data_IF_076625360189
#
_entry.id   IF_076625360189
#
_cell.length_a   1.000
_cell.length_b   1.000
_cell.length_c   1.000
_cell.angle_alpha   90.00
_cell.angle_beta   90.00
_cell.angle_gamma   90.00
#
_symmetry.space_group_name_H-M   'P 1'
#
loop_
_entity.id
_entity.type
_entity.pdbx_description
1 polymer ?
#
# COMPACT_ATOMS: atom_id res chain seq x y z
N UNK A 1 1.61 5.47 -16.61
CA UNK A 1 2.06 4.61 -16.21
C UNK A 1 2.47 3.54 -17.39
N UNK A 2 3.56 3.69 -18.07
CA UNK A 2 4.32 2.81 -19.15
C UNK A 2 5.88 2.59 -18.73
N UNK A 3 6.07 2.23 -17.42
CA UNK A 3 7.31 1.17 -17.25
C UNK A 3 7.17 -0.32 -16.96
N UNK A 4 7.68 -0.73 -17.50
CA UNK A 4 6.95 -2.05 -17.51
C UNK A 4 7.27 -2.62 -16.04
N UNK A 5 6.10 -2.71 -15.26
CA UNK A 5 5.68 -3.62 -13.71
C UNK A 5 6.67 -4.94 -14.53
N UNK A 6 7.90 -5.18 -13.73
CA UNK A 6 8.12 -6.66 -14.05
C UNK A 6 7.25 -7.18 -13.12
N UNK A 7 6.88 -8.81 -13.47
CA UNK A 7 5.90 -9.83 -12.73
C UNK A 7 6.22 -10.31 -11.11
N UNK A 8 7.67 -10.04 -10.94
CA UNK A 8 7.99 -9.70 -9.67
C UNK A 8 7.89 -8.82 -8.75
N UNK A 9 7.06 -7.32 -9.40
CA UNK A 9 6.19 -6.45 -8.48
C UNK A 9 5.01 -7.21 -7.80
N UNK A 10 4.22 -7.36 -9.06
CA UNK A 10 3.01 -7.98 -8.88
C UNK A 10 3.26 -9.66 -7.15
N UNK A 11 4.39 -10.03 -7.83
CA UNK A 11 4.35 -11.32 -6.77
C UNK A 11 4.86 -10.52 -5.02
N UNK A 12 5.24 -9.83 -5.28
CA UNK A 12 5.45 -9.31 -4.01
C UNK A 12 4.73 -8.38 -3.12
N UNK A 13 3.58 -7.43 -4.12
CA UNK A 13 2.69 -6.88 -3.56
C UNK A 13 1.47 -7.96 -3.31
N UNK A 14 1.50 -9.00 -3.83
CA UNK A 14 0.34 -10.02 -3.64
C UNK A 14 0.94 -11.02 -2.09
N UNK A 15 2.16 -11.30 -2.06
CA UNK A 15 3.10 -11.78 -0.56
C UNK A 15 2.29 -11.24 0.37
N UNK A 16 2.22 -9.74 0.27
CA UNK A 16 1.58 -8.95 1.36
C UNK A 16 0.22 -8.65 1.80
N UNK A 17 -0.57 -8.97 0.53
CA UNK A 17 -2.13 -9.22 0.88
C UNK A 17 -2.38 -10.44 1.20
N UNK A 18 -1.14 -11.42 0.91
CA UNK A 18 -1.40 -13.36 1.51
C UNK A 18 -1.41 -13.20 2.82
N UNK A 19 -0.52 -11.96 3.87
CA UNK A 19 -0.09 -12.47 4.77
C UNK A 19 -1.19 -11.69 5.78
N UNK A 20 -1.79 -10.69 4.82
CA UNK A 20 -2.95 -9.88 5.61
C UNK A 20 -4.30 -10.34 5.54
N UNK A 21 -4.63 -11.31 4.60
CA UNK A 21 -5.37 -12.36 4.53
C UNK A 21 -5.63 -13.31 5.46
N UNK A 22 -3.99 -14.16 6.12
CA UNK A 22 -4.28 -14.87 6.88
C UNK A 22 -4.26 -14.14 8.37
N UNK A 23 -3.96 -13.00 8.19
CA UNK A 23 -4.32 -12.18 9.47
C UNK A 23 -6.15 -11.92 9.54
N UNK A 24 -6.31 -11.79 8.31
CA UNK A 24 -7.59 -11.64 8.73
C UNK A 24 -8.54 -13.05 9.13
N UNK A 25 -8.40 -14.11 8.70
CA UNK A 25 -8.17 -15.27 9.90
C UNK A 25 -8.55 -15.30 11.17
N UNK A 26 -7.55 -14.77 11.91
CA UNK A 26 -7.12 -14.83 12.93
C UNK A 26 -8.22 -12.94 13.64
N UNK A 27 -8.61 -12.38 13.24
CA UNK A 27 -9.09 -11.24 13.40
C UNK A 27 -10.17 -10.72 12.84
N UNK A 28 -11.06 -10.64 13.57
CA UNK A 28 -12.54 -10.01 13.59
C UNK A 28 -12.77 -8.99 12.81
N UNK A 29 -11.40 -7.77 13.05
CA UNK A 29 -12.15 -6.64 12.54
C UNK A 29 -10.91 -6.21 11.37
N UNK A 30 -11.78 -6.21 10.18
CA UNK A 30 -10.63 -6.31 8.85
C UNK A 30 -10.06 -5.11 8.80
N UNK A 31 -10.70 -3.64 9.18
CA UNK A 31 -9.67 -2.47 9.30
C UNK A 31 -8.79 -2.26 10.17
N UNK A 32 -8.69 -3.26 11.07
CA UNK A 32 -7.26 -3.09 12.19
C UNK A 32 -6.25 -3.65 11.32
N UNK A 33 -6.51 -4.93 10.64
CA UNK A 33 -5.51 -5.91 9.34
C UNK A 33 -5.11 -4.47 8.17
N UNK A 34 -6.27 -3.69 7.39
CA UNK A 34 -5.98 -2.72 7.03
C UNK A 34 -5.22 -2.19 6.94
N UNK A 35 -5.41 -1.01 8.36
CA UNK A 35 -4.32 -0.18 8.91
C UNK A 35 -3.09 -0.69 9.24
N UNK A 36 -3.06 -2.39 10.03
CA UNK A 36 -1.72 -2.46 10.18
C UNK A 36 -0.64 -2.61 8.98
N UNK A 37 -1.85 -2.60 7.89
CA UNK A 37 -0.84 -2.87 6.80
C UNK A 37 -0.25 -1.78 5.97
N UNK A 38 -0.96 -0.76 6.42
CA UNK A 38 -0.66 0.62 6.09
C UNK A 38 0.65 1.10 6.71
N UNK A 39 0.46 0.89 8.24
CA UNK A 39 1.37 1.25 9.13
C UNK A 39 2.68 0.53 8.64
N UNK A 40 2.84 -0.75 8.10
CA UNK A 40 4.03 -1.17 8.11
C UNK A 40 4.34 -1.19 7.06
N UNK A 41 3.74 -0.72 5.32
CA UNK A 41 4.32 -0.23 4.55
C UNK A 41 5.00 1.62 4.97
N UNK A 42 4.44 2.63 6.05
CA UNK A 42 5.28 3.51 5.73
C UNK A 42 6.27 3.33 6.85
N UNK A 43 6.72 2.06 7.47
CA UNK A 43 7.67 2.39 8.31
C UNK A 43 8.95 1.38 7.21
N UNK A 44 8.57 0.51 6.43
CA UNK A 44 9.43 -0.34 5.37
C UNK A 44 9.86 0.99 4.70
N UNK A 45 8.78 1.69 4.11
CA UNK A 45 9.30 2.72 3.24
C UNK A 45 10.07 3.88 3.62
N UNK A 46 9.72 3.82 4.98
CA UNK A 46 11.13 5.14 5.95
C UNK A 46 12.22 4.39 5.95
N UNK A 47 12.53 3.61 6.37
CA UNK A 47 13.73 2.60 6.58
C UNK A 47 14.17 3.10 5.25
N UNK A 48 13.95 2.49 4.23
CA UNK A 48 14.69 1.96 2.55
C UNK A 48 15.11 3.79 2.43
N UNK A 49 14.03 4.64 2.50
CA UNK A 49 14.15 6.05 1.80
C UNK A 49 15.77 6.63 2.98
N UNK A 50 15.45 6.36 3.97
CA UNK A 50 16.60 7.15 5.60
C UNK A 50 18.05 6.37 4.75
N UNK A 51 18.06 5.27 3.92
CA UNK A 51 19.22 4.77 3.68
C UNK A 51 20.17 5.57 2.52
N UNK A 52 19.02 6.68 2.06
CA UNK A 52 19.40 7.22 0.69
C UNK A 52 20.67 8.54 1.58
N UNK A 53 20.44 9.05 3.03
CA UNK A 53 20.70 10.48 3.65
C UNK A 53 22.09 10.07 4.48
N UNK A 54 22.79 10.96 4.56
CA UNK A 54 24.05 10.74 5.61
C UNK A 54 23.80 11.23 7.00
N UNK A 55 22.82 12.03 7.06
CA UNK A 55 22.57 12.37 8.66
C UNK A 55 21.35 12.95 8.85
N UNK A 56 21.16 12.79 9.93
CA UNK A 56 19.25 13.33 10.47
C UNK A 56 18.62 14.62 9.79
N UNK A 57 19.72 15.26 9.91
CA UNK A 57 19.11 16.67 9.48
C UNK A 57 19.13 16.73 7.92
N UNK A 58 20.14 16.16 7.10
CA UNK A 58 19.56 15.90 5.96
C UNK A 58 18.35 15.59 5.36
N UNK A 59 17.43 14.15 6.25
CA UNK A 59 16.51 13.57 6.09
C UNK A 59 15.68 14.42 6.35
N UNK A 60 15.87 15.16 7.84
CA UNK A 60 14.71 16.31 8.30
C UNK A 60 14.53 17.45 7.08
N UNK A 61 15.71 18.00 6.75
CA UNK A 61 15.24 18.82 5.59
C UNK A 61 14.27 18.11 4.14
N UNK A 62 14.71 16.72 3.98
CA UNK A 62 13.91 16.28 3.03
C UNK A 62 12.39 15.95 3.34
N UNK A 63 11.74 16.22 4.43
CA UNK A 63 10.77 15.30 5.29
C UNK A 63 9.46 15.82 4.25
N UNK A 64 9.39 17.13 4.18
CA UNK A 64 8.41 17.46 3.43
C UNK A 64 8.16 16.93 2.36
N UNK A 65 8.94 16.62 1.32
CA UNK A 65 9.50 16.31 -0.29
C UNK A 65 8.86 14.82 0.01
N UNK A 66 9.15 13.68 0.87
CA UNK A 66 9.31 12.66 1.30
C UNK A 66 7.73 12.41 1.00
N UNK A 67 7.35 12.79 2.49
CA UNK A 67 5.83 13.23 2.65
C UNK A 67 5.00 13.44 1.27
N UNK A 68 5.37 13.54 0.52
CA UNK A 68 4.17 14.51 -0.69
C UNK A 68 4.24 13.15 -1.89
N UNK A 69 6.40 13.06 -1.68
CA UNK A 69 6.20 12.11 -2.43
C UNK A 69 5.14 10.11 -2.43
N UNK A 70 5.13 10.02 -1.23
CA UNK A 70 4.20 8.84 -0.75
C UNK A 70 3.14 9.46 -0.69
N UNK A 71 2.95 10.28 0.10
CA UNK A 71 0.77 10.58 -0.32
C UNK A 71 0.43 10.58 -1.81
N UNK A 72 1.13 10.93 -3.01
CA UNK A 72 1.27 11.23 -4.34
C UNK A 72 1.02 9.47 -5.32
N UNK A 73 1.65 9.08 -4.26
CA UNK A 73 2.05 7.65 -4.88
C UNK A 73 0.94 7.03 -4.45
N UNK A 74 0.55 6.73 -2.97
CA UNK A 74 -0.45 5.98 -2.60
C UNK A 74 -1.78 6.47 -3.00
N UNK A 75 -2.10 7.63 -3.07
CA UNK A 75 -3.37 8.58 -4.06
C UNK A 75 -3.96 7.77 -5.40
N UNK A 76 -2.38 8.00 -6.38
CA UNK A 76 -2.67 7.69 -7.58
C UNK A 76 -3.19 5.79 -7.57
N UNK A 77 -2.39 4.77 -7.22
CA UNK A 77 -2.46 3.68 -6.96
C UNK A 77 -3.71 3.52 -6.18
N UNK A 78 -4.66 4.29 -5.05
CA UNK A 78 -6.09 3.97 -4.63
C UNK A 78 -7.22 4.61 -5.98
N UNK A 79 -6.70 5.63 -6.63
CA UNK A 79 -7.53 6.01 -7.24
C UNK A 79 -7.72 4.91 -8.38
N UNK A 80 -7.14 4.35 -8.88
CA UNK A 80 -7.27 3.15 -9.69
C UNK A 80 -7.16 2.20 -9.20
N UNK A 81 -7.44 2.04 -8.12
CA UNK A 81 -8.04 0.49 -7.52
C UNK A 81 -9.58 1.08 -6.99
N UNK A 82 -9.97 1.89 -6.35
CA UNK A 82 -11.57 2.58 -6.06
C UNK A 82 -12.45 2.90 -7.84
N UNK A 83 -11.70 3.86 -8.39
CA UNK A 83 -12.14 3.36 -10.10
C UNK A 83 -12.76 1.92 -10.88
N UNK A 84 -11.98 0.82 -10.44
CA UNK A 84 -11.69 -0.66 -10.93
C UNK A 84 -12.96 -1.17 -9.74
N UNK A 85 -13.10 -0.66 -8.51
CA UNK A 85 -14.41 -1.08 -7.87
C UNK A 85 -15.31 -0.52 -8.20
N UNK A 86 -15.42 0.76 -8.47
CA UNK A 86 -17.22 1.76 -8.64
C UNK A 86 -17.14 1.01 -9.81
N UNK A 87 -16.44 0.88 -11.15
CA UNK A 87 -17.45 0.73 -11.89
C UNK A 87 -18.15 -1.35 -12.09
N UNK A 88 -16.69 -1.62 -11.36
CA UNK A 88 -17.28 -3.47 -11.16
C UNK A 88 -18.10 -3.92 -10.14
N UNK A 89 -18.76 -2.68 -9.36
CA UNK A 89 -18.99 -2.88 -7.98
C UNK A 89 -20.32 -3.90 -7.83
N UNK A 90 -21.19 -4.16 -8.74
CA UNK A 90 -21.83 -5.43 -8.20
C UNK A 90 -21.67 -6.64 -8.76
N UNK A 91 -20.50 -7.00 -9.51
CA UNK A 91 -19.93 -8.40 -10.13
C UNK A 91 -18.65 -8.67 -8.63
N UNK A 92 -18.16 -7.32 -8.11
CA UNK A 92 -16.99 -7.85 -7.27
C UNK A 92 -17.39 -8.22 -5.79
N UNK A 93 -18.77 -7.75 -5.77
CA UNK A 93 -19.42 -7.55 -4.20
C UNK A 93 -20.90 -8.56 -4.39
N UNK A 94 -21.18 -9.70 -5.27
CA UNK A 94 -22.20 -10.29 -5.69
C UNK A 94 -21.98 -11.10 -4.78
N UNK A 95 -20.66 -11.81 -5.20
CA UNK A 95 -20.33 -12.74 -3.93
C UNK A 95 -20.11 -13.14 -2.37
N UNK A 96 -20.24 -11.28 -2.00
CA UNK A 96 -20.46 -11.49 -0.49
C UNK A 96 -21.56 -11.56 0.20
N UNK A 97 -22.93 -11.73 -0.62
CA UNK A 97 -24.35 -12.03 -0.01
C UNK A 97 -24.62 -13.31 0.30
N UNK A 98 -24.43 -13.96 0.65
CA UNK A 98 -24.73 -15.21 1.50
C UNK A 98 -24.68 -15.51 3.14
#
# INVERSE_FOLDING_TARGET
>A
MSQATDNDFYDRADAHINLSNEQLGACDNPGAVSASMMFAATRFNTWVSARGFKSSEEMAQAREQMLKYFCEQYQMMLEDNLDDYINNFDHYMAGQQT
#
